data_IF_745100936518
#
_entry.id   IF_745100936518
#
_cell.length_a   1.000
_cell.length_b   1.000
_cell.length_c   1.000
_cell.angle_alpha   90.00
_cell.angle_beta   90.00
_cell.angle_gamma   90.00
#
_symmetry.space_group_name_H-M   'P 1'
#
loop_
_entity.id
_entity.type
_entity.pdbx_description
1 polymer ?
#
# COMPACT_ATOMS: atom_id res chain seq x y z
N UNK A 1 -27.11 -14.27 -37.34
CA UNK A 1 -26.10 -14.12 -37.89
C UNK A 1 -25.43 -14.05 -35.82
N UNK A 2 -25.72 -14.77 -35.14
CA UNK A 2 -25.46 -14.35 -33.82
C UNK A 2 -23.91 -15.19 -33.50
N UNK A 3 -22.94 -13.91 -33.05
CA UNK A 3 -21.62 -13.76 -32.90
C UNK A 3 -21.96 -14.19 -31.42
N UNK A 4 -22.03 -15.30 -30.74
CA UNK A 4 -21.70 -15.55 -29.55
C UNK A 4 -20.27 -14.77 -29.12
N UNK A 5 -20.22 -13.84 -27.97
CA UNK A 5 -19.55 -13.38 -27.71
C UNK A 5 -19.26 -14.26 -26.50
N UNK A 6 -18.37 -14.96 -26.31
CA UNK A 6 -17.39 -15.55 -25.34
C UNK A 6 -17.21 -15.10 -23.94
N UNK A 7 -18.38 -15.52 -23.19
CA UNK A 7 -18.13 -14.75 -21.82
C UNK A 7 -16.83 -15.72 -21.22
N UNK A 8 -16.01 -14.72 -21.39
CA UNK A 8 -14.87 -14.85 -20.09
C UNK A 8 -15.52 -14.75 -18.94
N UNK A 9 -15.51 -16.22 -18.37
CA UNK A 9 -15.64 -16.41 -16.48
C UNK A 9 -14.86 -15.38 -16.21
N UNK A 10 -14.98 -14.07 -15.87
CA UNK A 10 -14.32 -12.80 -14.85
C UNK A 10 -14.16 -13.73 -13.67
N UNK A 11 -13.11 -14.29 -13.24
CA UNK A 11 -13.30 -14.51 -11.92
C UNK A 11 -13.32 -13.47 -11.42
N UNK A 12 -14.29 -13.13 -10.23
CA UNK A 12 -14.55 -12.35 -9.71
C UNK A 12 -13.54 -12.46 -8.31
N UNK A 13 -12.73 -11.67 -8.42
CA UNK A 13 -12.08 -11.43 -6.42
C UNK A 13 -12.62 -11.20 -5.88
N UNK A 14 -12.69 -11.05 -4.67
CA UNK A 14 -13.59 -10.46 -3.84
C UNK A 14 -12.05 -9.66 -2.62
N UNK A 15 -12.64 -9.14 -2.01
CA UNK A 15 -11.49 -8.23 -1.12
C UNK A 15 -12.51 -7.89 -0.02
N UNK A 16 -11.67 -8.27 1.90
CA UNK A 16 -12.12 -7.56 2.90
C UNK A 16 -11.20 -6.49 2.92
N UNK A 17 -11.76 -5.39 3.22
CA UNK A 17 -11.07 -4.24 3.92
C UNK A 17 -10.68 -4.07 5.12
N UNK A 18 -9.69 -3.60 6.37
CA UNK A 18 -9.71 -3.20 7.58
C UNK A 18 -9.25 -2.15 7.28
N UNK A 19 -10.14 -0.82 7.44
CA UNK A 19 -9.20 0.33 7.64
C UNK A 19 -9.02 1.06 9.13
N UNK A 20 -8.78 1.64 9.29
CA UNK A 20 -8.53 2.46 10.74
C UNK A 20 -8.10 2.56 11.58
N UNK A 21 -8.29 2.53 13.04
CA UNK A 21 -8.11 2.30 14.64
C UNK A 21 -9.46 1.24 15.09
N UNK A 22 -8.96 0.92 15.76
CA UNK A 22 -10.11 -0.31 16.32
C UNK A 22 -10.88 0.74 18.10
N UNK A 23 -11.97 0.59 17.55
CA UNK A 23 -12.26 1.06 18.64
C UNK A 23 -11.97 1.19 19.76
N UNK A 24 -12.19 1.64 21.04
CA UNK A 24 -11.58 1.98 22.40
C UNK A 24 -12.16 0.38 23.11
N UNK A 25 -11.68 -0.44 23.80
CA UNK A 25 -11.53 -2.12 24.26
C UNK A 25 -12.35 -3.17 23.26
N UNK A 26 -12.24 -2.59 22.22
CA UNK A 26 -11.90 -3.93 21.32
C UNK A 26 -10.99 -4.48 20.88
N UNK A 27 -10.84 -6.08 21.58
CA UNK A 27 -9.33 -6.80 21.64
C UNK A 27 -8.93 -7.21 19.72
N UNK A 28 -8.27 -6.60 19.64
CA UNK A 28 -7.62 -7.16 18.31
C UNK A 28 -7.68 -8.63 18.15
N UNK A 29 -7.58 -9.34 18.74
CA UNK A 29 -7.56 -11.09 18.47
C UNK A 29 -9.16 -11.22 17.79
N UNK A 30 -9.71 -10.76 18.87
CA UNK A 30 -11.29 -10.69 17.99
C UNK A 30 -11.56 -10.38 16.11
N UNK A 31 -10.98 -9.30 15.92
CA UNK A 31 -10.91 -8.80 14.99
C UNK A 31 -10.34 -10.25 13.77
N UNK A 32 -9.17 -10.31 14.34
CA UNK A 32 -7.91 -11.35 14.20
C UNK A 32 -9.17 -12.80 13.81
N UNK A 33 -9.28 -13.30 14.67
CA UNK A 33 -11.04 -14.70 14.69
C UNK A 33 -11.77 -14.40 13.74
N UNK A 34 -12.69 -13.28 13.89
CA UNK A 34 -13.44 -12.95 12.71
C UNK A 34 -13.19 -13.18 11.09
N UNK A 35 -11.83 -12.71 10.93
CA UNK A 35 -11.41 -12.55 9.47
C UNK A 35 -10.82 -14.09 9.36
N UNK A 36 -9.99 -14.64 10.56
CA UNK A 36 -9.40 -16.13 10.42
C UNK A 36 -11.27 -16.97 9.40
N UNK A 37 -12.42 -16.85 10.49
CA UNK A 37 -13.40 -17.44 10.31
C UNK A 37 -13.81 -16.90 8.91
N UNK A 38 -14.75 -15.58 8.23
CA UNK A 38 -14.95 -15.01 7.13
C UNK A 38 -13.98 -15.99 5.85
N UNK A 39 -12.93 -16.21 6.08
CA UNK A 39 -11.69 -16.88 5.32
C UNK A 39 -11.50 -17.99 4.95
N UNK A 40 -12.00 -18.90 6.47
CA UNK A 40 -11.70 -19.88 6.47
C UNK A 40 -12.63 -20.85 5.25
N UNK A 41 -13.70 -20.00 4.73
CA UNK A 41 -15.29 -20.85 3.97
C UNK A 41 -15.01 -20.61 2.46
N UNK A 42 -13.85 -19.60 1.93
CA UNK A 42 -13.62 -18.95 1.08
C UNK A 42 -12.59 -19.91 0.27
N UNK A 43 -12.47 -20.18 -1.48
CA UNK A 43 -11.24 -20.84 -2.09
C UNK A 43 -10.39 -19.29 -1.61
N UNK A 44 -9.76 -20.08 -0.70
CA UNK A 44 -8.28 -18.46 -0.09
C UNK A 44 -7.63 -18.08 -1.34
N UNK A 45 -7.55 -18.86 -2.71
CA UNK A 45 -7.14 -18.04 -3.70
C UNK A 45 -7.56 -16.83 -4.42
N UNK A 46 -8.85 -16.66 -4.04
CA UNK A 46 -9.97 -15.60 -4.77
C UNK A 46 -10.04 -14.91 -4.19
N UNK A 47 -9.64 -14.62 -2.98
CA UNK A 47 -9.92 -13.30 -1.68
C UNK A 47 -8.42 -12.67 -1.62
N UNK A 48 -8.77 -11.59 -1.30
CA UNK A 48 -7.68 -10.61 -1.25
C UNK A 48 -7.72 -9.92 0.16
N UNK A 49 -6.82 -9.70 1.70
CA UNK A 49 -7.12 -9.09 2.77
C UNK A 49 -6.35 -7.60 2.59
N UNK A 50 -7.23 -6.60 2.59
CA UNK A 50 -6.66 -5.39 2.70
C UNK A 50 -6.68 -5.02 3.62
N UNK A 51 -4.73 -4.01 4.07
CA UNK A 51 -5.10 -3.26 5.78
C UNK A 51 -4.70 -2.15 4.95
N UNK A 52 -5.33 -1.01 5.44
CA UNK A 52 -4.98 0.03 5.99
C UNK A 52 -5.24 0.42 7.16
N UNK A 53 -4.94 -0.03 8.01
CA UNK A 53 -4.69 0.02 10.11
C UNK A 53 -3.67 0.59 10.30
N UNK A 54 -3.80 1.24 11.87
CA UNK A 54 -2.59 1.79 12.54
C UNK A 54 -2.68 1.03 13.81
N UNK A 55 -3.22 0.06 13.65
CA UNK A 55 -3.58 -1.35 15.10
C UNK A 55 -2.27 -2.45 14.26
N UNK A 56 -1.19 -1.75 14.79
CA UNK A 56 -0.10 -3.47 14.57
C UNK A 56 -0.01 -4.49 15.39
N UNK A 57 -0.66 -4.63 16.25
CA UNK A 57 -0.42 -5.58 16.93
C UNK A 57 -1.83 -6.82 16.20
N UNK A 58 -2.70 -6.18 15.78
CA UNK A 58 -3.65 -6.75 14.39
C UNK A 58 -2.99 -7.22 13.89
N UNK A 59 -2.39 -6.03 12.76
CA UNK A 59 -1.41 -6.39 11.55
C UNK A 59 -0.50 -7.34 11.76
N UNK A 60 0.44 -7.80 12.90
CA UNK A 60 1.70 -8.45 13.49
C UNK A 60 0.20 -9.72 13.61
N UNK A 61 -0.49 -10.30 13.85
CA UNK A 61 -0.66 -11.12 14.50
C UNK A 61 -1.32 -11.89 13.39
N UNK A 62 -1.81 -11.30 12.31
CA UNK A 62 -2.49 -11.38 10.79
C UNK A 62 -1.22 -11.69 10.14
N UNK A 63 -0.17 -11.09 9.80
CA UNK A 63 1.07 -11.39 8.77
C UNK A 63 1.45 -12.64 9.36
N UNK A 64 1.83 -12.64 10.96
CA UNK A 64 2.35 -13.42 11.33
C UNK A 64 1.54 -15.29 11.55
N UNK A 65 -0.11 -15.18 11.39
CA UNK A 65 -0.11 -16.02 12.00
C UNK A 65 -0.59 -17.35 10.79
N UNK A 66 -1.47 -18.15 10.65
CA UNK A 66 -1.30 -19.54 10.02
C UNK A 66 -2.23 -19.07 8.51
N UNK A 67 -2.80 -17.55 8.07
CA UNK A 67 -3.57 -17.24 7.38
C UNK A 67 -2.50 -17.09 5.87
N UNK A 68 -1.33 -18.27 6.06
CA UNK A 68 -0.23 -17.88 5.04
C UNK A 68 -0.82 -18.46 3.26
N UNK A 69 -2.04 -19.05 3.38
CA UNK A 69 -2.72 -18.45 1.75
C UNK A 69 -3.48 -17.85 1.28
N UNK A 70 -3.93 -16.66 2.36
CA UNK A 70 -4.19 -15.22 2.00
C UNK A 70 -3.19 -14.05 1.34
N UNK A 71 -3.79 -13.80 -0.33
CA UNK A 71 -2.61 -12.90 -0.34
C UNK A 71 -3.21 -11.65 0.46
N UNK A 72 -2.21 -10.74 1.31
CA UNK A 72 -1.94 -9.59 2.09
C UNK A 72 -1.71 -8.56 1.04
N UNK A 73 -2.28 -7.60 1.09
CA UNK A 73 -2.15 -5.80 0.66
C UNK A 73 -2.05 -5.47 2.11
N UNK A 74 -1.06 -4.81 2.05
CA UNK A 74 -0.41 -3.49 2.92
C UNK A 74 -0.46 -2.23 2.84
N UNK A 75 -1.60 -1.31 2.80
CA UNK A 75 -1.72 0.52 2.24
C UNK A 75 -1.02 0.97 3.67
N UNK A 76 -0.03 1.30 4.25
CA UNK A 76 0.34 2.09 5.43
C UNK A 76 1.04 3.06 4.93
N UNK A 77 1.34 4.25 6.16
CA UNK A 77 2.07 5.12 6.29
C UNK A 77 3.51 4.68 6.81
N UNK A 78 4.59 5.71 6.30
CA UNK A 78 5.83 5.34 6.99
C UNK A 78 5.81 5.55 8.22
N UNK A 79 4.91 5.49 9.05
CA UNK A 79 4.78 5.91 10.84
C UNK A 79 4.51 4.33 11.21
N UNK A 80 2.96 3.83 10.40
CA UNK A 80 2.65 2.72 10.51
C UNK A 80 3.61 1.58 10.49
N UNK A 81 4.42 1.44 9.42
CA UNK A 81 5.39 0.54 8.66
C UNK A 81 6.02 0.51 10.06
N UNK A 82 7.17 1.94 10.53
CA UNK A 82 8.05 1.52 11.52
C UNK A 82 7.66 0.94 13.17
N UNK A 83 6.45 1.51 13.20
CA UNK A 83 5.96 0.71 14.58
C UNK A 83 5.76 -0.99 14.21
N UNK A 84 5.14 -1.30 13.05
CA UNK A 84 4.63 -2.49 12.67
C UNK A 84 6.07 -3.55 12.82
N UNK A 85 7.12 -2.93 12.37
CA UNK A 85 8.43 -3.48 12.29
C UNK A 85 8.85 -3.59 13.56
N UNK A 86 9.11 -2.90 14.80
CA UNK A 86 8.99 -2.56 15.41
C UNK A 86 8.34 -3.84 16.84
N UNK A 87 7.02 -3.82 16.29
CA UNK A 87 6.19 -5.43 16.75
C UNK A 87 6.55 -6.21 16.47
N UNK A 88 7.09 -6.60 15.05
CA UNK A 88 7.56 -7.37 14.61
C UNK A 88 9.27 -8.08 15.25
N UNK A 89 9.77 -7.15 15.31
CA UNK A 89 10.91 -7.82 15.83
C UNK A 89 11.28 -8.10 17.16
N UNK A 90 10.27 -7.38 17.95
CA UNK A 90 10.11 -8.15 19.37
C UNK A 90 9.42 -9.17 19.53
N UNK A 91 9.38 -9.86 18.69
CA UNK A 91 8.44 -11.02 18.38
C UNK A 91 9.93 -12.34 18.41
N UNK A 92 11.00 -11.71 16.76
CA UNK A 92 11.81 -12.28 16.56
C UNK A 92 13.39 -12.15 17.40
N UNK A 93 13.62 -12.50 18.15
CA UNK A 93 15.13 -12.57 18.68
C UNK A 93 16.06 -13.28 17.85
N UNK A 94 16.45 -12.92 16.57
CA UNK A 94 17.58 -13.09 16.08
C UNK A 94 17.14 -12.72 14.23
N UNK A 95 18.01 -11.67 14.74
CA UNK A 95 18.22 -10.85 12.98
C UNK A 95 18.80 -9.66 12.93
N UNK A 96 20.67 -10.23 12.83
CA UNK A 96 21.24 -9.59 12.34
C UNK A 96 21.20 -8.88 11.08
N UNK A 97 21.68 -7.20 11.29
CA UNK A 97 21.49 -6.00 10.23
C UNK A 97 21.92 -6.03 9.10
N UNK A 98 21.22 -6.65 8.04
CA UNK A 98 21.30 -6.52 6.80
C UNK A 98 21.41 -5.49 6.41
N UNK A 99 22.77 -4.63 5.56
CA UNK A 99 23.00 -3.61 5.33
C UNK A 99 23.08 -4.04 3.46
N UNK A 100 21.69 -3.16 3.03
CA UNK A 100 21.42 -3.15 1.81
C UNK A 100 22.60 -2.15 1.07
N UNK A 101 23.36 -2.55 0.55
CA UNK A 101 24.98 -1.83 0.20
C UNK A 101 25.45 -1.66 -1.53
N UNK A 102 24.69 -2.79 -1.97
CA UNK A 102 25.19 -3.09 -3.34
C UNK A 102 24.82 -2.44 -4.90
N UNK A 103 23.46 -1.85 -4.66
CA UNK A 103 22.70 -0.95 -5.65
C UNK A 103 23.31 0.01 -5.64
N UNK A 104 24.00 1.22 -6.73
CA UNK A 104 24.30 1.72 -6.70
C UNK A 104 22.91 3.11 -6.76
N UNK A 105 22.08 2.58 -7.19
CA UNK A 105 20.67 3.16 -7.63
C UNK A 105 20.12 3.42 -6.13
N UNK A 106 20.45 2.45 -5.06
CA UNK A 106 19.94 2.83 -3.72
C UNK A 106 20.92 3.50 -2.48
N UNK A 107 21.94 3.60 -3.15
CA UNK A 107 22.76 4.28 -2.16
C UNK A 107 22.51 6.13 -2.34
N UNK A 108 21.81 6.00 -3.90
CA UNK A 108 21.57 7.36 -4.16
C UNK A 108 20.26 7.98 -3.47
N UNK A 109 19.46 6.81 -2.84
CA UNK A 109 18.44 7.52 -1.87
C UNK A 109 18.58 8.18 -0.73
N UNK A 110 18.09 9.03 -0.57
CA UNK A 110 17.44 10.01 0.86
C UNK A 110 17.19 9.02 2.08
N UNK A 111 17.90 8.94 2.88
CA UNK A 111 17.47 7.89 4.79
C UNK A 111 16.41 7.60 4.51
N UNK A 112 15.39 8.77 4.85
CA UNK A 112 14.06 8.51 4.78
C UNK A 112 13.71 7.23 4.06
N UNK A 113 13.28 7.02 2.75
CA UNK A 113 13.45 6.23 1.67
C UNK A 113 14.12 4.67 1.87
N UNK A 114 15.07 4.73 2.59
CA UNK A 114 16.14 3.63 2.66
C UNK A 114 15.77 3.22 3.83
N UNK A 115 15.11 3.74 5.00
CA UNK A 115 14.76 3.98 6.23
C UNK A 115 13.34 2.71 6.04
N UNK A 116 12.59 3.08 5.03
CA UNK A 116 11.14 2.53 4.98
C UNK A 116 11.55 1.24 3.12
N UNK A 117 12.66 1.12 2.83
CA UNK A 117 12.74 0.12 2.13
C UNK A 117 13.16 -0.92 2.90
N UNK A 118 14.29 -0.58 4.33
CA UNK A 118 14.26 -1.34 5.04
C UNK A 118 13.37 -2.37 5.62
N UNK A 119 12.54 -1.02 6.33
CA UNK A 119 11.47 -1.87 6.77
C UNK A 119 10.24 -2.86 6.35
N UNK A 120 10.26 -2.42 4.93
CA UNK A 120 9.67 -3.44 3.99
C UNK A 120 10.18 -4.64 4.02
N UNK A 121 11.81 -4.88 3.93
CA UNK A 121 12.00 -6.11 3.93
C UNK A 121 11.87 -6.74 4.97
N UNK A 122 11.99 -6.42 5.84
CA UNK A 122 11.57 -7.34 7.32
C UNK A 122 10.76 -7.96 6.93
N UNK A 123 9.49 -6.99 6.75
CA UNK A 123 7.64 -7.66 6.33
C UNK A 123 7.57 -8.31 5.08
N UNK A 124 8.78 -8.61 3.99
CA UNK A 124 8.30 -9.19 2.88
C UNK A 124 8.72 -10.84 3.45
N UNK A 125 9.61 -10.84 4.22
CA UNK A 125 9.51 -12.31 4.61
C UNK A 125 8.60 -12.84 4.91
N UNK A 126 7.42 -12.61 4.68
CA UNK A 126 6.08 -13.37 5.25
C UNK A 126 4.96 -13.82 3.73
N UNK A 127 5.83 -15.09 3.99
CA UNK A 127 5.28 -15.23 2.42
C UNK A 127 3.63 -14.52 1.92
N UNK A 128 2.90 -14.43 2.72
CA UNK A 128 1.49 -13.69 2.59
C UNK A 128 1.67 -12.50 2.17
N UNK A 129 2.32 -11.55 2.28
CA UNK A 129 2.15 -10.35 2.09
C UNK A 129 2.60 -10.28 0.58
N UNK A 130 1.49 -10.35 -0.11
CA UNK A 130 1.86 -10.05 -1.91
C UNK A 130 2.44 -8.44 -2.02
N UNK A 131 2.07 -7.51 -1.57
CA UNK A 131 1.52 -6.08 -1.89
C UNK A 131 2.48 -5.19 -0.66
N UNK A 132 3.19 -4.09 -0.71
CA UNK A 132 3.60 -3.26 0.56
C UNK A 132 3.33 -1.74 -0.29
N UNK A 133 2.48 -0.94 0.45
CA UNK A 133 2.47 0.16 -0.22
C UNK A 133 2.67 0.74 0.55
N UNK A 134 3.49 1.62 0.53
CA UNK A 134 3.83 2.48 1.85
C UNK A 134 4.12 4.20 1.34
N UNK A 135 3.15 4.88 2.19
CA UNK A 135 2.70 6.37 1.90
C UNK A 135 3.75 7.16 2.98
N UNK A 136 4.43 8.29 2.48
CA UNK A 136 4.56 9.89 3.59
C UNK A 136 3.89 11.40 3.04
N UNK A 137 3.00 10.90 2.89
CA UNK A 137 2.38 12.47 2.31
C UNK A 137 2.73 13.05 1.18
N UNK A 138 2.83 14.22 1.32
CA UNK A 138 3.63 14.81 0.33
C UNK A 138 4.86 14.47 -0.33
N UNK A 139 6.12 13.63 0.52
CA UNK A 139 7.26 13.75 -0.16
C UNK A 139 7.28 12.58 -0.67
N UNK A 140 6.75 10.96 -0.87
CA UNK A 140 7.48 9.88 -1.33
C UNK A 140 6.19 9.01 -1.08
N UNK A 141 6.38 7.80 -1.81
CA UNK A 141 5.76 6.61 -1.23
C UNK A 141 6.57 5.42 -2.14
N UNK A 142 6.98 4.18 -1.23
CA UNK A 142 7.35 2.93 -2.09
C UNK A 142 5.95 2.11 -2.10
N UNK A 143 6.27 1.51 -3.19
CA UNK A 143 5.20 0.05 -3.79
C UNK A 143 6.40 -1.37 -3.97
N UNK A 144 6.11 -2.02 -3.17
CA UNK A 144 6.80 -3.35 -2.88
C UNK A 144 5.94 -4.43 -3.28
N UNK A 145 6.76 -5.36 -4.54
CA UNK A 145 6.11 -6.36 -5.12
C UNK A 145 6.85 -8.00 -4.49
N UNK A 146 6.21 -8.78 -3.90
CA UNK A 146 6.86 -9.77 -3.43
C UNK A 146 7.02 -10.85 -4.34
N UNK A 147 6.25 -10.87 -5.45
CA UNK A 147 6.83 -11.99 -6.41
C UNK A 147 8.10 -11.29 -7.28
N UNK A 148 7.95 -10.49 -7.63
CA UNK A 148 9.38 -9.83 -8.32
C UNK A 148 10.58 -9.36 -7.10
N UNK A 149 10.13 -9.26 -6.32
CA UNK A 149 10.96 -8.40 -5.51
C UNK A 149 11.25 -7.38 -5.86
N UNK A 150 10.62 -6.58 -6.78
CA UNK A 150 11.11 -5.16 -6.50
C UNK A 150 10.64 -3.71 -6.16
N UNK A 151 11.19 -2.98 -5.88
CA UNK A 151 11.09 -1.40 -5.34
C UNK A 151 10.73 -0.72 -6.23
N UNK A 152 9.77 -0.09 -6.33
CA UNK A 152 8.92 1.37 -7.18
C UNK A 152 8.99 2.64 -5.83
N UNK A 153 10.33 3.54 -6.07
CA UNK A 153 10.86 4.21 -5.49
C UNK A 153 9.69 5.63 -6.17
N UNK A 154 8.67 6.22 -5.70
CA UNK A 154 7.81 7.05 -6.14
C UNK A 154 7.93 8.53 -5.37
N UNK A 155 7.78 9.18 -6.92
CA UNK A 155 7.49 10.95 -6.64
C UNK A 155 6.57 11.52 -6.83
N UNK A 156 6.00 11.97 -5.78
CA UNK A 156 4.81 12.76 -5.90
C UNK A 156 4.90 14.13 -6.51
N UNK A 157 4.47 15.14 -7.30
CA UNK A 157 4.54 16.45 -7.72
C UNK A 157 4.07 17.59 -6.43
N UNK A 158 4.45 18.39 -6.50
CA UNK A 158 4.77 18.74 -5.26
C UNK A 158 2.91 20.19 -5.83
N UNK A 159 1.92 20.10 -4.69
CA UNK A 159 0.79 20.74 -5.22
C UNK A 159 0.51 21.79 -4.97
N UNK A 160 2.01 22.57 -3.93
CA UNK A 160 1.58 24.08 -3.52
C UNK A 160 2.72 24.36 -5.23
N UNK A 161 2.80 23.69 -5.67
CA UNK A 161 3.99 24.41 -6.55
C UNK A 161 2.68 24.29 -8.10
N UNK A 162 2.21 23.18 -8.09
CA UNK A 162 0.83 23.15 -8.88
C UNK A 162 -0.11 24.66 -9.16
N UNK A 163 -0.53 24.89 -8.02
CA UNK A 163 -1.77 25.54 -7.30
C UNK A 163 -0.79 26.90 -7.86
N UNK A 164 0.54 27.00 -7.50
CA UNK A 164 1.10 28.59 -7.62
C UNK A 164 1.18 28.93 -9.21
N UNK A 165 1.84 27.64 -10.38
CA UNK A 165 1.98 28.14 -11.19
C UNK A 165 0.05 28.03 -12.43
N UNK A 166 -0.74 27.94 -11.65
CA UNK A 166 -1.94 27.81 -12.57
C UNK A 166 -2.33 26.49 -13.25
N UNK A 167 -1.57 25.12 -12.44
CA UNK A 167 -1.78 24.10 -13.54
C UNK A 167 -2.49 23.42 -13.12
N UNK A 168 -3.21 23.50 -11.50
CA UNK A 168 -4.09 22.53 -11.02
C UNK A 168 -5.04 24.20 -9.90
N UNK A 169 -6.11 24.01 -10.18
CA UNK A 169 -7.16 24.72 -9.52
C UNK A 169 -7.24 24.24 -8.47
N UNK A 170 -7.43 24.81 -6.85
CA UNK A 170 -7.68 24.02 -5.40
C UNK A 170 -8.50 25.35 -5.00
N UNK A 171 -9.53 25.06 -4.07
CA UNK A 171 -10.53 26.19 -3.39
C UNK A 171 -9.66 26.59 -2.43
N UNK A 172 -9.80 27.89 -3.05
CA UNK A 172 -9.40 28.79 -2.08
C UNK A 172 -7.48 29.12 -2.01
N UNK A 173 -6.98 28.24 -2.80
CA UNK A 173 -5.60 27.81 -2.56
C UNK A 173 -5.45 27.11 -1.54
N UNK A 174 -6.26 25.81 -0.62
CA UNK A 174 -6.49 25.22 0.32
C UNK A 174 -6.00 24.02 -0.32
N UNK A 175 -5.06 23.16 0.68
CA UNK A 175 -4.86 22.26 0.48
C UNK A 175 -5.22 21.29 1.53
N UNK A 176 -5.68 20.61 2.04
CA UNK A 176 -6.60 19.55 2.89
C UNK A 176 -6.10 17.92 2.75
N UNK A 177 -5.29 17.76 3.35
CA UNK A 177 -4.93 16.36 3.08
C UNK A 177 -6.21 15.34 4.00
N UNK A 178 -6.98 15.78 5.02
CA UNK A 178 -7.93 14.70 5.05
C UNK A 178 -8.98 13.97 4.51
N UNK A 179 -8.81 12.44 4.46
CA UNK A 179 -9.32 11.44 3.99
C UNK A 179 -8.21 11.19 2.55
N UNK A 180 -7.24 11.53 2.34
CA UNK A 180 -6.33 11.25 1.29
C UNK A 180 -5.93 9.85 1.37
N UNK A 181 -5.56 8.98 2.64
CA UNK A 181 -5.40 7.63 2.85
C UNK A 181 -6.31 7.30 2.36
N UNK A 182 -7.55 7.32 2.87
CA UNK A 182 -8.66 6.30 2.50
C UNK A 182 -8.77 6.59 1.20
N UNK A 183 -8.59 7.73 0.18
CA UNK A 183 -9.10 8.08 -0.94
C UNK A 183 -8.08 7.17 -1.89
N UNK A 184 -6.83 7.18 -1.25
CA UNK A 184 -5.95 5.93 -1.93
C UNK A 184 -5.76 4.42 -1.69
N UNK A 185 -6.71 4.34 -0.78
CA UNK A 185 -6.96 2.75 -0.49
C UNK A 185 -8.11 2.21 -1.42
N UNK A 186 -8.72 2.97 -1.48
CA UNK A 186 -10.12 2.88 -2.10
C UNK A 186 -9.66 2.98 -3.35
N UNK A 187 -9.40 3.63 -4.09
CA UNK A 187 -9.11 3.96 -5.54
C UNK A 187 -8.03 2.60 -5.78
N UNK A 188 -6.97 2.36 -5.27
CA UNK A 188 -6.33 1.61 -5.16
C UNK A 188 -6.98 0.07 -4.98
N UNK A 189 -7.57 -0.13 -3.78
CA UNK A 189 -8.20 -1.67 -3.97
C UNK A 189 -9.62 -1.87 -4.96
N UNK A 190 -9.73 -0.62 -5.67
CA UNK A 190 -11.24 -0.87 -6.71
C UNK A 190 -10.31 -1.27 -8.13
N UNK A 191 -9.37 -0.94 -8.40
CA UNK A 191 -8.48 -0.91 -9.62
C UNK A 191 -7.62 -2.36 -9.39
N UNK A 192 -6.90 -2.68 -8.39
CA UNK A 192 -6.70 -3.79 -8.52
C UNK A 192 -7.59 -5.21 -8.11
N UNK A 193 -8.92 -5.15 -7.79
CA UNK A 193 -10.03 -6.22 -7.93
C UNK A 193 -10.58 -6.08 -9.63
N UNK A 194 -10.42 -5.19 -9.72
CA UNK A 194 -11.10 -4.53 -11.50
C UNK A 194 -9.77 -5.31 -12.40
N UNK A 195 -8.64 -5.64 -12.26
CA UNK A 195 -7.73 -6.52 -12.80
C UNK A 195 -7.72 -5.91 -14.35
N UNK A 196 -7.21 -4.37 -14.66
CA UNK A 196 -7.32 -3.72 -15.41
C UNK A 196 -6.26 -2.70 -15.74
N UNK A 197 -5.46 -3.00 -14.95
CA UNK A 197 -4.06 -2.27 -14.80
C UNK A 197 -3.09 -2.95 -13.67
N UNK A 198 -1.77 -2.73 -14.01
CA UNK A 198 -0.94 -3.66 -12.85
C UNK A 198 -1.01 -2.99 -11.69
N UNK A 199 -1.06 -3.59 -10.17
CA UNK A 199 -1.29 -3.35 -8.86
C UNK A 199 -0.21 -2.13 -8.55
N UNK A 200 0.58 -1.80 -9.61
CA UNK A 200 1.84 -0.87 -8.96
C UNK A 200 0.85 0.29 -9.74
N UNK A 201 0.35 0.28 -11.00
CA UNK A 201 -0.64 1.65 -12.05
C UNK A 201 -1.84 1.83 -10.58
N UNK A 202 -2.31 0.82 -10.15
CA UNK A 202 -3.33 0.60 -9.51
C UNK A 202 -3.05 1.59 -8.34
N UNK A 203 -1.78 1.75 -7.64
CA UNK A 203 -1.48 2.53 -6.45
C UNK A 203 -1.41 3.79 -6.75
N UNK A 204 -0.77 4.01 -8.25
CA UNK A 204 -0.19 5.18 -8.64
C UNK A 204 -1.29 6.20 -9.24
N UNK A 205 -2.75 4.99 -9.49
CA UNK A 205 -3.72 5.67 -9.50
C UNK A 205 -4.34 5.95 -7.66
N UNK A 206 -4.27 5.68 -6.78
CA UNK A 206 -4.66 5.75 -5.50
C UNK A 206 -3.76 7.13 -5.48
N UNK A 207 -2.60 7.49 -5.71
CA UNK A 207 -1.65 8.36 -5.23
C UNK A 207 -2.41 9.51 -5.65
N UNK A 208 -2.43 9.55 -7.11
CA UNK A 208 -3.17 10.53 -8.10
C UNK A 208 -4.43 10.96 -7.34
N UNK A 209 -5.57 10.50 -7.19
CA UNK A 209 -6.25 10.63 -6.35
C UNK A 209 -6.64 10.83 -5.17
N UNK A 210 -5.84 10.71 -4.19
CA UNK A 210 -5.29 11.34 -2.81
C UNK A 210 -5.24 12.52 -3.23
N UNK A 211 -4.35 12.99 -3.98
CA UNK A 211 -3.34 13.92 -4.00
C UNK A 211 -4.51 14.91 -4.54
N UNK A 212 -5.46 14.49 -5.97
CA UNK A 212 -6.33 15.20 -6.31
C UNK A 212 -7.77 15.61 -4.87
N UNK A 213 -8.01 14.71 -3.91
CA UNK A 213 -8.63 14.78 -2.82
C UNK A 213 -8.06 15.93 -2.26
N UNK A 214 -7.08 16.22 -1.95
CA UNK A 214 -6.66 17.03 -1.00
C UNK A 214 -6.58 19.15 -1.91
N UNK A 215 -7.39 18.79 -2.95
CA UNK A 215 -7.22 20.42 -3.38
C UNK A 215 -8.34 20.78 -3.45
N UNK A 216 -9.95 19.82 -2.83
CA UNK A 216 -10.64 20.18 -2.39
C UNK A 216 -11.11 20.33 -0.94
N UNK A 217 -11.48 21.81 -0.39
CA UNK A 217 -11.52 22.11 0.96
C UNK A 217 -12.64 21.26 2.24
N UNK A 218 -13.72 20.52 1.23
CA UNK A 218 -14.14 20.09 1.82
C UNK A 218 -15.48 19.65 0.68
N UNK A 219 -16.50 18.84 0.73
CA UNK A 219 -16.29 17.55 1.76
C UNK A 219 -14.89 16.99 1.36
N UNK A 220 -14.49 16.15 2.38
CA UNK A 220 -13.42 15.27 2.19
C UNK A 220 -13.46 13.94 1.55
N UNK A 221 -11.97 13.24 1.07
CA UNK A 221 -12.34 12.52 0.11
C UNK A 221 -12.66 12.51 -0.94
N UNK A 222 -13.15 13.28 -1.69
CA UNK A 222 -13.60 13.54 -3.13
C UNK A 222 -12.41 14.35 -3.81
N UNK A 223 -12.78 13.71 -5.03
CA UNK A 223 -11.45 14.31 -5.94
C UNK A 223 -12.28 14.56 -7.13
N UNK A 224 -11.52 15.30 -8.29
CA UNK A 224 -11.82 15.97 -9.33
C UNK A 224 -10.93 14.98 -10.24
N UNK A 225 -11.74 14.46 -11.50
CA UNK A 225 -10.92 13.18 -12.33
C UNK A 225 -9.93 14.06 -13.32
N UNK A 226 -10.02 15.17 -13.66
CA UNK A 226 -9.15 15.78 -14.54
C UNK A 226 -7.69 15.98 -13.93
N UNK A 227 -8.32 16.42 -12.46
CA UNK A 227 -7.33 16.26 -11.49
C UNK A 227 -5.98 15.67 -11.05
N UNK A 228 -7.05 14.38 -10.81
CA UNK A 228 -6.65 13.04 -10.81
C UNK A 228 -5.48 12.88 -12.00
N UNK A 229 -5.90 12.60 -13.23
CA UNK A 229 -5.68 12.30 -14.51
C UNK A 229 -3.99 13.36 -14.61
N UNK A 230 -4.33 14.68 -14.26
CA UNK A 230 -2.96 16.12 -14.73
C UNK A 230 -1.91 14.52 -13.34
N UNK A 231 -1.95 14.94 -11.82
CA UNK A 231 -1.52 14.38 -11.19
C UNK A 231 -0.71 13.15 -11.62
N UNK A 232 -1.46 12.21 -11.69
CA UNK A 232 -0.45 11.42 -12.53
C UNK A 232 -0.11 11.24 -13.68
N UNK A 233 -0.50 11.69 -14.75
CA UNK A 233 0.75 12.26 -15.43
C UNK A 233 2.04 12.72 -15.19
N UNK A 234 1.94 13.58 -13.94
CA UNK A 234 3.05 14.01 -13.01
C UNK A 234 4.06 13.14 -12.20
N UNK A 235 3.48 11.58 -11.76
CA UNK A 235 3.74 11.09 -10.75
C UNK A 235 5.33 10.24 -11.78
N UNK A 236 6.21 10.20 -10.89
CA UNK A 236 7.47 9.47 -11.32
C UNK A 236 8.04 8.89 -10.48
N UNK A 237 8.14 6.92 -11.24
CA UNK A 237 9.01 6.13 -10.40
C UNK A 237 10.21 5.68 -10.60
N UNK A 238 10.69 5.30 -9.79
CA UNK A 238 12.23 4.20 -10.40
C UNK A 238 11.79 2.97 -9.85
N UNK A 239 12.44 2.08 -10.75
CA UNK A 239 12.36 0.56 -9.89
C UNK A 239 13.67 0.28 -9.74
N UNK A 240 13.74 0.00 -8.43
CA UNK A 240 15.24 -0.71 -7.83
C UNK A 240 14.92 -2.16 -7.25
N UNK A 241 16.47 -2.84 -7.74
CA UNK A 241 15.78 -4.47 -6.64
C UNK A 241 17.06 -4.64 -5.84
N UNK A 242 16.53 -5.31 -4.95
CA UNK A 242 17.17 -4.95 -3.33
C UNK A 242 17.78 -7.15 -3.51
N UNK A 243 18.85 -6.84 -3.90
CA UNK A 243 19.41 -8.66 -3.47
C UNK A 243 18.84 -9.29 -2.31
N UNK A 244 17.96 -10.48 -2.92
CA UNK A 244 17.57 -11.24 -1.48
C UNK A 244 18.94 -12.35 -1.03
N UNK A 245 19.93 -11.55 -0.99
CA UNK A 245 20.91 -12.50 0.23
C UNK A 245 20.67 -11.53 1.67
N UNK A 246 19.85 -10.66 1.67
CA UNK A 246 19.54 -9.63 2.85
C UNK A 246 18.14 -9.92 3.43
N UNK A 247 17.70 -10.64 2.51
CA UNK A 247 16.26 -10.86 3.62
C UNK A 247 16.09 -12.60 3.47
N UNK A 248 16.72 -13.12 4.40
CA UNK A 248 17.39 -14.53 4.89
C UNK A 248 16.01 -15.13 5.44
N UNK A 249 14.99 -15.83 5.05
CA UNK A 249 14.12 -16.37 5.68
C UNK A 249 14.32 -16.99 6.88
N UNK A 250 14.03 -16.60 7.65
CA UNK A 250 13.62 -17.26 9.01
C UNK A 250 11.77 -17.98 9.06
N UNK A 251 12.04 -19.19 8.53
CA UNK A 251 10.71 -19.93 8.94
C UNK A 251 9.37 -19.90 8.39
#
# INVERSE_FOLDING_TARGET
MLSQLKGSDSISQTAIAVCGSFIPGLDPLVVSNVLKSAFAFEESEKSILFIDSAENQFTSDIIGSSLKKLPIILKINAKELSNLTETLTCEQQDSENILLETDSNFISLDQKTKDICNNICQISNYNSVKYIAVTDGPNSAVFFDSETKLYSIIKIPDLALLIRNNDLSSSNGIINPIGAGDTCSAVFLNLLLDNSCSPLDAFLSGLSAASASCLIAAPNSIFDHESMKKILGLITHKTVFLPSSTCTSYI
#
